data_IF_894635220454
#
_entry.id   IF_894635220454
#
_cell.length_a   1.000
_cell.length_b   1.000
_cell.length_c   1.000
_cell.angle_alpha   90.00
_cell.angle_beta   90.00
_cell.angle_gamma   90.00
#
_symmetry.space_group_name_H-M   'P 1'
#
loop_
_entity.id
_entity.type
_entity.pdbx_description
1 polymer ?
#
# COMPACT_ATOMS: atom_id res chain seq x y z
N UNK A 1 -0.15 -11.74 7.08
CA UNK A 1 0.84 -10.56 6.71
C UNK A 1 1.75 -9.78 8.04
N UNK A 2 1.66 -10.19 8.94
CA UNK A 2 2.38 -9.79 10.56
C UNK A 2 3.28 -10.47 10.90
N UNK A 3 3.85 -11.25 9.73
CA UNK A 3 5.46 -11.44 9.53
C UNK A 3 6.10 -10.79 8.56
N UNK A 4 5.17 -10.21 7.70
CA UNK A 4 6.29 -9.15 6.55
C UNK A 4 6.56 -7.94 6.54
N UNK A 5 7.57 -7.80 6.59
CA UNK A 5 7.86 -6.45 6.93
C UNK A 5 8.19 -6.08 5.02
N UNK A 6 8.06 -4.00 4.92
CA UNK A 6 7.78 -3.82 4.25
C UNK A 6 8.27 -2.26 4.30
N UNK A 7 9.32 -1.36 3.84
CA UNK A 7 9.95 -0.35 4.09
C UNK A 7 9.66 0.65 2.53
N UNK A 8 9.69 1.82 3.33
CA UNK A 8 10.05 2.88 1.91
C UNK A 8 11.61 3.37 1.69
N UNK A 9 11.93 2.75 0.67
CA UNK A 9 13.47 2.74 0.42
C UNK A 9 13.62 4.48 -0.42
N UNK A 10 14.76 4.72 -0.77
CA UNK A 10 15.55 5.82 -1.50
C UNK A 10 14.66 5.97 -2.91
N UNK A 11 14.62 6.79 -3.65
CA UNK A 11 14.20 6.98 -5.15
C UNK A 11 15.49 8.16 -5.85
N UNK A 12 15.82 8.13 -6.26
CA UNK A 12 16.00 6.79 -7.42
C UNK A 12 16.27 5.53 -6.60
N UNK A 13 15.52 4.68 -7.32
CA UNK A 13 15.93 3.20 -6.66
C UNK A 13 17.14 2.87 -7.07
N UNK A 14 18.06 2.11 -6.25
CA UNK A 14 19.25 1.89 -6.48
C UNK A 14 19.78 0.75 -7.52
N UNK A 15 18.92 -0.29 -7.21
CA UNK A 15 19.49 -1.14 -8.39
C UNK A 15 18.74 -1.07 -9.86
N UNK A 16 17.83 0.06 -9.62
CA UNK A 16 17.08 -0.20 -11.37
C UNK A 16 16.95 1.55 -11.84
N UNK A 17 17.13 2.39 -11.03
CA UNK A 17 17.37 4.08 -11.12
C UNK A 17 15.61 4.10 -11.17
N UNK A 18 14.53 3.29 -11.11
CA UNK A 18 12.82 3.63 -10.82
C UNK A 18 13.26 4.84 -9.98
N UNK A 19 12.45 5.76 -10.24
CA UNK A 19 11.66 7.15 -9.84
C UNK A 19 10.00 7.11 -9.62
N UNK A 20 9.65 6.38 -7.96
CA UNK A 20 8.79 6.14 -7.75
C UNK A 20 8.16 7.19 -6.69
N UNK A 21 7.05 8.12 -6.64
CA UNK A 21 6.70 8.98 -6.03
C UNK A 21 6.60 8.48 -4.26
N UNK A 22 6.82 9.48 -3.65
CA UNK A 22 6.85 9.14 -2.37
C UNK A 22 5.65 8.69 -1.27
N UNK A 23 4.79 9.08 -1.89
CA UNK A 23 3.09 8.72 -1.75
C UNK A 23 3.11 7.58 -2.29
N UNK A 24 3.24 7.05 -3.08
CA UNK A 24 3.36 5.43 -3.60
C UNK A 24 3.78 4.63 -3.20
N UNK A 25 5.28 4.86 -2.90
CA UNK A 25 5.89 4.01 -2.03
C UNK A 25 5.79 4.01 -0.56
N UNK A 26 4.92 5.00 0.29
CA UNK A 26 4.28 4.58 1.04
C UNK A 26 3.27 4.10 1.08
N UNK A 27 2.38 3.82 0.98
CA UNK A 27 0.96 3.32 0.24
C UNK A 27 1.20 1.33 0.13
N UNK A 28 2.33 1.37 -0.75
CA UNK A 28 2.75 -0.01 -1.11
C UNK A 28 3.43 -0.27 0.45
N UNK A 29 4.29 -0.20 1.28
CA UNK A 29 4.90 -0.32 2.16
C UNK A 29 4.01 -1.01 3.35
N UNK A 30 2.73 -0.01 3.66
CA UNK A 30 1.41 0.00 4.39
C UNK A 30 1.04 -1.24 4.57
N UNK A 31 1.36 -2.08 3.45
CA UNK A 31 0.92 -3.78 3.92
C UNK A 31 1.76 -4.52 4.44
N UNK A 32 2.99 -4.48 5.29
CA UNK A 32 3.58 -4.96 6.25
C UNK A 32 4.14 -4.18 7.23
N UNK A 33 5.00 -4.77 7.95
CA UNK A 33 5.52 -3.76 8.74
C UNK A 33 5.71 -2.53 8.51
N UNK A 34 5.82 -1.32 8.48
CA UNK A 34 6.13 -0.32 7.59
C UNK A 34 7.11 0.37 8.71
N UNK A 35 8.35 0.47 7.65
CA UNK A 35 9.63 1.04 8.23
C UNK A 35 10.37 1.75 7.00
N UNK A 36 11.03 2.82 7.14
CA UNK A 36 11.96 3.30 6.18
C UNK A 36 13.38 3.10 5.94
N UNK A 37 13.73 2.58 5.01
CA UNK A 37 15.10 2.79 4.74
C UNK A 37 15.55 3.26 3.70
N UNK A 38 15.84 4.84 4.99
CA UNK A 38 16.39 6.00 4.05
C UNK A 38 16.68 7.32 4.79
N UNK A 39 17.79 8.15 5.03
CA UNK A 39 18.25 8.96 4.92
C UNK A 39 17.45 10.00 5.70
N UNK A 40 16.62 10.62 6.77
CA UNK A 40 16.04 10.96 7.59
C UNK A 40 15.95 12.76 7.44
N UNK A 41 17.36 12.59 7.30
CA UNK A 41 18.16 13.63 8.01
C UNK A 41 18.66 14.55 6.27
N UNK A 42 18.48 13.85 5.69
CA UNK A 42 18.68 14.52 3.86
C UNK A 42 17.66 14.57 3.67
N UNK A 43 16.06 14.33 3.89
CA UNK A 43 14.96 14.81 3.68
C UNK A 43 14.44 16.43 3.47
N UNK A 44 14.07 16.68 2.67
CA UNK A 44 12.99 18.04 2.68
C UNK A 44 12.48 18.28 4.24
N UNK A 45 11.85 19.72 4.20
CA UNK A 45 10.62 19.18 5.15
C UNK A 45 9.45 18.74 5.20
N UNK A 46 9.20 18.76 3.40
CA UNK A 46 8.08 18.41 2.88
C UNK A 46 7.78 17.08 2.67
N UNK A 47 9.07 16.34 2.88
CA UNK A 47 9.05 15.14 3.24
C UNK A 47 8.82 14.27 4.01
N UNK A 48 9.65 15.05 5.11
CA UNK A 48 9.50 14.41 6.51
C UNK A 48 8.45 14.67 7.39
N UNK A 49 7.18 15.99 6.68
CA UNK A 49 5.68 15.70 7.21
C UNK A 49 5.28 15.05 6.46
N UNK A 50 5.34 14.39 4.82
CA UNK A 50 4.71 12.94 4.60
C UNK A 50 5.25 12.01 5.33
N UNK A 51 6.23 11.55 6.39
CA UNK A 51 6.47 11.00 6.62
C UNK A 51 5.84 10.94 7.68
N UNK A 52 5.39 11.58 8.99
CA UNK A 52 4.28 11.89 9.54
C UNK A 52 2.68 11.20 9.29
N UNK A 53 2.84 12.03 8.23
CA UNK A 53 1.30 11.21 7.90
C UNK A 53 1.00 10.10 7.14
N UNK A 54 2.09 9.51 7.16
CA UNK A 54 2.18 7.89 6.18
C UNK A 54 2.63 7.02 7.13
N UNK A 55 2.66 7.68 8.79
CA UNK A 55 2.97 7.13 10.06
C UNK A 55 1.91 6.93 10.59
N UNK A 56 0.94 8.12 10.82
CA UNK A 56 -0.56 8.32 10.87
C UNK A 56 -1.37 7.47 10.61
N UNK A 57 -1.69 7.46 9.52
CA UNK A 57 -2.28 6.37 8.44
C UNK A 57 -1.77 5.45 8.45
N UNK A 58 -1.15 4.47 8.55
CA UNK A 58 -0.64 3.50 8.59
C UNK A 58 -1.02 3.00 10.42
N UNK A 59 -1.20 3.55 11.41
CA UNK A 59 -1.15 3.42 12.62
C UNK A 59 -2.53 2.91 12.55
N UNK A 60 -3.58 3.89 11.49
CA UNK A 60 -5.42 3.62 11.95
C UNK A 60 -5.39 2.10 11.16
N UNK A 61 -4.65 1.97 10.45
CA UNK A 61 -5.19 0.60 9.18
C UNK A 61 -4.23 -0.68 9.73
N UNK A 62 -3.21 -0.81 10.72
CA UNK A 62 -2.23 -1.70 10.59
C UNK A 62 -2.80 -2.91 11.45
N UNK A 63 -3.22 -2.89 12.30
CA UNK A 63 -4.36 -3.90 12.28
C UNK A 63 -4.94 -4.56 11.86
N UNK A 64 -6.06 -4.14 11.32
CA UNK A 64 -6.48 -4.79 10.24
C UNK A 64 -5.50 -5.06 8.85
N UNK A 65 -4.32 -4.60 8.29
CA UNK A 65 -3.52 -4.75 7.37
C UNK A 65 -2.53 -6.07 8.43
N UNK A 66 -2.39 -6.38 9.15
CA UNK A 66 -1.47 -7.15 9.87
C UNK A 66 -2.19 -8.66 10.33
N UNK A 67 -3.28 -8.23 10.90
CA UNK A 67 -4.30 -9.48 11.84
C UNK A 67 -5.27 -9.93 10.69
N UNK A 68 -5.97 -8.72 10.00
CA UNK A 68 -6.87 -9.66 8.83
C UNK A 68 -6.55 -10.51 8.42
N UNK A 69 -7.86 -10.93 7.15
CA UNK A 69 -7.46 -11.75 6.34
C UNK A 69 -7.07 -11.22 5.24
N UNK A 70 -6.48 -11.90 4.24
CA UNK A 70 -5.89 -11.27 3.11
C UNK A 70 -6.47 -11.78 1.94
N UNK A 71 -6.76 -10.94 1.03
CA UNK A 71 -7.33 -11.24 -0.62
C UNK A 71 -6.74 -10.56 -1.18
N UNK A 72 -5.93 -11.38 -2.61
CA UNK A 72 -5.34 -11.27 -3.87
C UNK A 72 -6.68 -11.04 -4.68
N UNK A 73 -6.78 -9.65 -4.87
CA UNK A 73 -8.26 -9.78 -6.05
C UNK A 73 -7.78 -9.28 -7.83
N UNK A 74 -6.63 -9.05 -7.84
CA UNK A 74 -5.58 -8.99 -9.16
C UNK A 74 -4.16 -9.26 -8.60
N UNK A 75 -3.72 -10.13 -10.05
CA UNK A 75 -2.33 -10.09 -9.92
C UNK A 75 -1.25 -8.98 -11.21
N UNK A 76 -0.67 -8.58 -10.59
CA UNK A 76 0.31 -7.36 -11.72
C UNK A 76 0.85 -8.92 -12.48
N UNK A 77 0.62 -9.83 -12.12
CA UNK A 77 1.63 -10.56 -13.49
C UNK A 77 0.80 -10.79 -14.61
N UNK A 78 -0.39 -10.59 -14.29
CA UNK A 78 -1.79 -10.53 -15.77
C UNK A 78 -2.43 -9.68 -16.20
N UNK A 79 -1.87 -8.36 -15.17
CA UNK A 79 -2.44 -7.12 -16.21
C UNK A 79 -1.54 -5.63 -15.28
N UNK A 80 -1.84 -4.83 -15.67
CA UNK A 80 -1.23 -3.70 -15.17
C UNK A 80 -1.57 -3.35 -14.05
N UNK A 81 -2.26 -3.79 -13.60
CA UNK A 81 -2.90 -3.39 -11.91
C UNK A 81 -3.06 -4.81 -11.23
N UNK A 82 -2.48 -4.20 -9.99
CA UNK A 82 -2.86 -5.18 -8.58
C UNK A 82 -3.40 -4.81 -7.84
N UNK A 83 -4.51 -5.45 -7.60
CA UNK A 83 -5.52 -5.52 -6.06
C UNK A 83 -5.47 -6.28 -5.08
N UNK A 84 -5.07 -5.76 -3.92
CA UNK A 84 -5.12 -6.80 -2.92
C UNK A 84 -6.23 -6.27 -1.50
N UNK A 85 -6.89 -6.82 -0.78
CA UNK A 85 -7.79 -6.98 0.80
C UNK A 85 -7.19 -7.31 1.42
N UNK A 86 -7.22 -6.76 2.43
CA UNK A 86 -7.71 -7.53 4.47
C UNK A 86 -9.01 -6.76 4.87
N UNK A 87 -9.51 -8.00 5.49
CA UNK A 87 -10.74 -7.66 5.92
C UNK A 87 -10.09 -8.09 7.41
N UNK A 88 -10.77 -7.38 8.78
CA UNK A 88 -10.99 -7.30 9.67
C UNK A 88 -11.48 -8.89 9.92
N UNK A 89 -11.44 -9.26 11.64
CA UNK A 89 -11.62 -10.50 11.82
C UNK A 89 -13.19 -10.99 12.27
N UNK A 90 -13.69 -9.72 12.38
CA UNK A 90 -14.95 -9.65 12.53
C UNK A 90 -16.30 -8.87 11.43
N UNK A 91 -15.14 -9.25 10.33
CA UNK A 91 -15.76 -8.56 9.14
C UNK A 91 -16.10 -7.11 8.89
N UNK A 92 -16.27 -6.33 9.49
CA UNK A 92 -16.69 -4.93 9.84
C UNK A 92 -15.64 -4.34 9.03
N UNK A 93 -14.51 -4.61 9.30
CA UNK A 93 -13.81 -3.03 7.83
C UNK A 93 -12.81 -4.24 6.99
N UNK A 94 -12.42 -3.59 6.26
CA UNK A 94 -11.29 -3.67 5.25
C UNK A 94 -10.76 -2.55 4.59
N UNK A 95 -9.33 -2.95 4.44
CA UNK A 95 -8.39 -2.18 3.77
C UNK A 95 -8.14 -2.32 2.24
N UNK A 96 -8.43 -1.70 1.42
CA UNK A 96 -8.21 -2.36 0.20
C UNK A 96 -7.42 -1.30 -0.92
N UNK A 97 -6.37 -1.75 -1.24
CA UNK A 97 -5.36 -1.23 -2.11
C UNK A 97 -5.20 -2.06 -3.70
N UNK A 98 -5.09 -0.61 -4.69
CA UNK A 98 -4.79 -0.83 -5.78
C UNK A 98 -3.43 -0.12 -6.69
N UNK A 99 -2.71 -0.96 -6.74
CA UNK A 99 -1.84 -0.34 -7.24
C UNK A 99 -1.72 -0.24 -9.09
N UNK A 100 -1.33 0.41 -9.55
CA UNK A 100 -1.18 0.54 -11.15
C UNK A 100 0.43 1.10 -11.61
N UNK A 101 0.57 -0.33 -12.10
CA UNK A 101 2.42 -0.62 -12.42
C UNK A 101 2.69 0.47 -13.48
N UNK A 102 2.37 0.73 -14.67
CA UNK A 102 2.30 1.63 -15.22
C UNK A 102 1.33 2.49 -16.00
N UNK A 103 1.51 3.86 -16.46
CA UNK A 103 0.40 4.74 -17.22
C UNK A 103 -0.27 4.18 -18.65
N UNK A 104 -1.82 3.78 -18.80
CA UNK A 104 -2.04 4.07 -20.05
C UNK A 104 -2.82 4.67 -20.71
N UNK A 105 -2.63 5.02 -21.71
CA UNK A 105 -2.77 5.92 -23.32
C UNK A 105 -4.28 6.60 -22.94
N UNK A 106 -5.14 5.53 -22.79
CA UNK A 106 -6.40 5.61 -22.68
C UNK A 106 -7.47 5.06 -21.13
N UNK A 107 -6.79 5.55 -20.28
CA UNK A 107 -7.60 5.15 -18.46
C UNK A 107 -8.91 4.53 -18.71
N UNK A 108 -9.16 3.72 -18.83
CA UNK A 108 -10.79 3.43 -18.97
C UNK A 108 -11.08 3.06 -17.44
N UNK A 109 -12.17 3.09 -16.94
CA UNK A 109 -12.74 2.60 -15.81
C UNK A 109 -12.35 1.47 -15.03
N UNK A 110 -11.63 0.99 -14.34
CA UNK A 110 -11.70 -0.30 -13.95
C UNK A 110 -12.22 -0.46 -12.17
N UNK A 111 -12.80 -1.62 -12.33
CA UNK A 111 -13.97 -2.39 -11.42
C UNK A 111 -13.03 -3.04 -10.52
N UNK A 112 -12.82 -2.69 -9.32
CA UNK A 112 -12.27 -3.81 -7.80
C UNK A 112 -13.57 -4.24 -7.25
N UNK A 113 -14.14 -5.72 -7.63
CA UNK A 113 -15.04 -6.24 -6.43
C UNK A 113 -14.39 -6.49 -4.52
N UNK A 114 -14.74 -5.94 -3.72
CA UNK A 114 -14.51 -6.43 -2.79
C UNK A 114 -14.71 -7.59 -2.12
N UNK A 115 -14.62 -8.47 -1.31
CA UNK A 115 -15.01 -9.41 -0.91
C UNK A 115 -14.33 -9.79 1.24
N UNK A 116 -15.30 -10.70 1.19
CA UNK A 116 -14.87 -11.08 2.50
C UNK A 116 -15.73 -9.97 4.09
N UNK A 117 -16.19 -8.88 3.69
CA UNK A 117 -17.05 -8.14 4.11
C UNK A 117 -17.86 -8.65 4.78
N UNK A 118 -18.88 -8.81 5.87
CA UNK A 118 -19.88 -9.22 6.34
C UNK A 118 -21.64 -8.60 5.49
N UNK A 119 -22.20 -8.82 5.20
CA UNK A 119 -23.66 -8.35 4.37
C UNK A 119 -24.15 -6.93 5.40
N UNK A 120 -24.27 -6.03 4.86
CA UNK A 120 -24.78 -5.38 5.54
C UNK A 120 -26.35 -5.99 6.01
N UNK A 121 -26.96 -5.32 7.57
CA UNK A 121 -28.06 -5.85 8.39
C UNK A 121 -29.01 -4.68 7.84
#
# INVERSE_FOLDING_TARGET
QSMMTSHVSVSPNEQNGRITPFKTRGIVAMWGDLGYELDLTKMSKEDRQAVKEQVAEYKKIREVTQYGTFYRLKSAQTSNQCAWETVSKDKTEAVLSVVKAMASAQPYLTKTKMVGLAPEK
#
